data_IF_642195849691
#
_entry.id   IF_642195849691
#
_cell.length_a   1.000
_cell.length_b   1.000
_cell.length_c   1.000
_cell.angle_alpha   90.00
_cell.angle_beta   90.00
_cell.angle_gamma   90.00
#
_symmetry.space_group_name_H-M   'P 1'
#
loop_
_entity.id
_entity.type
_entity.pdbx_description
1 polymer ?
#
# COMPACT_ATOMS: atom_id res chain seq x y z
N UNK A 1 24.21 2.37 3.31
CA UNK A 1 23.33 1.91 2.74
C UNK A 1 22.40 1.29 2.67
N UNK A 2 20.97 1.43 3.63
CA UNK A 2 20.08 0.42 3.78
C UNK A 2 18.73 0.21 2.71
N UNK A 3 18.52 -1.00 2.98
CA UNK A 3 16.79 -1.43 2.16
C UNK A 3 15.75 -0.98 3.30
N UNK A 4 15.17 -0.65 2.95
CA UNK A 4 13.29 -0.20 3.93
C UNK A 4 12.47 -0.42 3.09
N UNK A 5 11.20 -1.23 3.30
CA UNK A 5 10.09 -1.21 2.53
C UNK A 5 9.65 -0.55 3.86
N UNK A 6 8.74 0.18 3.17
CA UNK A 6 7.66 1.38 3.71
C UNK A 6 5.84 1.41 3.39
N UNK A 7 5.23 0.87 4.84
CA UNK A 7 4.19 1.14 4.21
C UNK A 7 3.18 2.73 3.88
N UNK A 8 3.27 3.31 2.66
CA UNK A 8 2.32 4.57 2.88
C UNK A 8 1.07 4.27 2.60
N UNK A 9 0.19 4.97 3.14
CA UNK A 9 -1.69 5.06 3.25
C UNK A 9 -1.94 6.31 2.73
N UNK A 10 -2.82 6.41 1.28
CA UNK A 10 -3.58 7.50 0.86
C UNK A 10 -4.99 7.57 1.63
N UNK A 11 -6.03 8.47 1.40
CA UNK A 11 -6.94 8.25 1.53
C UNK A 11 -7.19 8.81 -0.03
N UNK A 12 -8.39 8.20 -0.90
CA UNK A 12 -8.87 8.57 -1.95
C UNK A 12 -10.34 8.87 -2.09
N UNK A 13 -10.42 10.02 -2.44
CA UNK A 13 -11.49 11.04 -2.34
C UNK A 13 -12.38 11.31 -4.01
N UNK A 14 -13.57 11.00 -4.73
CA UNK A 14 -14.01 11.25 -5.69
C UNK A 14 -14.78 11.90 -5.66
N UNK A 15 -15.06 13.08 -6.42
CA UNK A 15 -16.08 14.29 -6.58
C UNK A 15 -16.06 15.12 -5.08
N UNK A 16 -17.33 15.01 -4.81
CA UNK A 16 -17.78 15.90 -3.40
C UNK A 16 -17.87 14.98 -2.31
N UNK A 17 -17.07 13.32 -2.20
CA UNK A 17 -16.66 12.62 -1.14
C UNK A 17 -17.50 11.80 -0.80
N UNK A 18 -18.79 11.89 -1.03
CA UNK A 18 -20.45 11.20 -0.67
C UNK A 18 -20.06 9.57 -1.12
N UNK A 19 -18.99 9.13 -0.75
CA UNK A 19 -18.53 7.70 -0.94
C UNK A 19 -18.23 6.83 0.42
N UNK A 20 -17.96 5.67 0.73
CA UNK A 20 -17.43 4.85 1.46
C UNK A 20 -15.88 5.28 1.57
N UNK A 21 -15.48 5.64 2.74
CA UNK A 21 -14.13 5.82 3.17
C UNK A 21 -13.61 4.82 2.05
N UNK A 22 -12.73 5.28 0.69
CA UNK A 22 -11.55 4.59 0.37
C UNK A 22 -10.40 5.02 0.66
N UNK A 23 -9.26 4.19 1.13
CA UNK A 23 -8.00 3.74 1.14
C UNK A 23 -6.90 3.24 0.40
N UNK A 24 -6.31 3.63 0.16
CA UNK A 24 -4.86 2.77 -0.79
C UNK A 24 -3.58 2.47 -0.10
N UNK A 25 -3.15 1.30 0.35
CA UNK A 25 -1.85 1.18 1.37
C UNK A 25 -0.94 0.83 0.13
N UNK A 26 0.14 1.36 -0.11
CA UNK A 26 1.42 1.08 -0.72
C UNK A 26 2.77 0.87 0.03
N UNK A 27 2.90 -0.28 -0.49
CA UNK A 27 4.63 -0.80 -0.47
C UNK A 27 5.27 0.14 -0.57
N UNK A 28 6.24 0.54 -0.64
CA UNK A 28 7.52 1.06 -1.15
C UNK A 28 8.49 1.01 -0.83
N UNK A 29 9.54 0.69 -1.63
CA UNK A 29 11.26 -0.04 -1.30
C UNK A 29 11.76 1.58 -1.38
N UNK A 30 12.68 1.80 -0.50
CA UNK A 30 13.16 2.71 0.12
C UNK A 30 14.52 2.75 0.85
N UNK A 31 15.49 3.06 0.01
CA UNK A 31 17.11 3.25 -0.29
C UNK A 31 17.72 4.14 0.45
N UNK A 32 18.05 4.21 2.34
CA UNK A 32 18.13 4.91 3.10
C UNK A 32 19.68 5.00 4.32
N UNK A 33 20.25 5.40 4.95
CA UNK A 33 21.49 5.01 5.78
C UNK A 33 20.88 4.60 6.95
N UNK A 34 19.98 5.25 6.90
CA UNK A 34 19.23 5.11 9.08
C UNK A 34 17.54 4.95 8.46
N UNK A 35 16.99 4.14 9.56
CA UNK A 35 15.59 4.30 9.55
C UNK A 35 14.97 5.88 10.07
N UNK A 36 15.24 6.59 10.32
CA UNK A 36 14.85 8.00 10.35
C UNK A 36 15.05 8.94 9.06
N UNK A 37 16.49 8.02 8.32
CA UNK A 37 16.26 8.81 6.90
C UNK A 37 15.38 8.26 5.36
N UNK A 38 15.11 6.82 6.03
CA UNK A 38 13.96 6.57 4.84
C UNK A 38 12.76 6.59 5.64
N UNK A 39 12.61 6.92 6.49
CA UNK A 39 11.10 7.89 7.22
C UNK A 39 10.62 8.78 6.18
N UNK A 40 11.64 9.69 6.43
CA UNK A 40 11.87 11.09 6.36
C UNK A 40 11.42 10.61 4.32
N UNK A 41 12.29 10.04 3.71
CA UNK A 41 12.37 9.82 2.45
C UNK A 41 10.85 9.56 1.95
N UNK A 42 10.41 8.84 2.66
CA UNK A 42 8.82 7.83 2.35
C UNK A 42 7.99 8.91 2.63
N UNK A 43 8.31 9.43 3.55
CA UNK A 43 7.10 10.65 3.81
C UNK A 43 7.10 11.91 2.85
N UNK A 44 7.98 12.21 2.18
CA UNK A 44 8.81 12.96 0.98
C UNK A 44 8.14 12.59 -0.25
N UNK A 45 7.95 11.32 -0.51
CA UNK A 45 7.89 10.30 -1.59
C UNK A 45 5.92 10.48 -1.35
N UNK A 46 5.03 10.13 -0.56
CA UNK A 46 3.92 10.46 0.25
C UNK A 46 3.24 11.65 -0.72
N UNK A 47 3.85 12.36 0.15
CA UNK A 47 3.47 14.00 -0.34
C UNK A 47 4.06 14.34 -1.70
N UNK A 48 5.15 13.88 -2.61
CA UNK A 48 5.24 14.04 -3.70
C UNK A 48 3.99 13.39 -4.69
N UNK A 49 3.64 12.01 -4.10
CA UNK A 49 2.91 11.14 -5.32
C UNK A 49 1.31 11.67 -4.62
N UNK A 50 0.94 12.63 -4.18
CA UNK A 50 -0.49 12.64 -3.66
C UNK A 50 -0.77 13.71 -5.28
N UNK A 51 -2.02 12.83 -5.55
CA UNK A 51 -1.91 12.91 -7.81
C UNK A 51 -3.56 13.04 -7.42
N UNK A 52 -4.58 13.84 -8.57
CA UNK A 52 -5.74 14.04 -8.33
C UNK A 52 -5.30 13.90 -9.86
N UNK A 53 -6.67 13.40 -10.70
CA UNK A 53 -7.15 12.88 -12.21
C UNK A 53 -8.86 13.17 -12.28
N UNK A 54 -9.07 13.88 -13.34
CA UNK A 54 -10.80 13.09 -13.76
C UNK A 54 -11.33 12.16 -14.37
N UNK A 55 -12.02 10.97 -13.16
CA UNK A 55 -12.61 9.79 -13.67
C UNK A 55 -13.19 10.03 -15.06
N UNK A 56 -13.64 8.84 -16.05
CA UNK A 56 -14.48 8.60 -16.67
C UNK A 56 -16.32 9.60 -16.53
N UNK A 57 -16.39 9.68 -15.41
CA UNK A 57 -17.51 10.79 -14.99
C UNK A 57 -16.85 12.02 -15.05
N UNK A 58 -16.04 12.22 -15.29
CA UNK A 58 -15.71 13.57 -14.62
C UNK A 58 -15.34 14.36 -13.88
N UNK A 59 -15.62 13.20 -12.61
CA UNK A 59 -15.06 13.70 -11.22
C UNK A 59 -13.82 13.89 -11.32
N UNK A 60 -13.10 14.81 -10.39
CA UNK A 60 -12.21 14.53 -9.17
C UNK A 60 -11.73 13.71 -8.37
N UNK A 61 -10.76 12.62 -8.52
CA UNK A 61 -10.36 11.78 -7.96
C UNK A 61 -8.87 11.71 -7.25
N UNK A 62 -9.10 12.11 -6.02
CA UNK A 62 -7.32 12.66 -5.27
C UNK A 62 -6.97 11.36 -4.40
N UNK A 63 -5.93 11.58 -4.45
CA UNK A 63 -4.89 10.50 -3.77
C UNK A 63 -4.53 11.57 -2.69
N UNK A 64 -5.13 11.68 -0.91
CA UNK A 64 -4.46 12.28 -0.23
C UNK A 64 -4.11 11.55 0.61
N UNK A 65 -2.45 11.59 0.34
CA UNK A 65 -1.49 11.14 2.03
C UNK A 65 -1.67 11.15 2.81
N UNK A 66 -2.28 10.21 4.11
CA UNK A 66 -2.00 10.34 5.24
C UNK A 66 -0.82 10.10 5.62
N UNK A 67 -0.17 9.13 5.88
CA UNK A 67 1.30 8.92 6.39
C UNK A 67 1.89 7.86 5.92
N UNK A 68 3.16 7.49 6.61
CA UNK A 68 3.92 6.30 6.61
C UNK A 68 3.71 5.70 7.96
N UNK A 69 3.05 3.92 7.70
CA UNK A 69 2.72 3.67 8.83
C UNK A 69 2.88 2.74 9.63
N UNK A 70 4.13 2.19 8.20
CA UNK A 70 5.20 0.94 9.00
C UNK A 70 6.52 1.23 8.08
N UNK A 71 7.23 0.94 8.85
CA UNK A 71 8.84 0.47 8.07
C UNK A 71 9.64 -0.55 8.41
N UNK A 72 9.99 -1.06 7.68
CA UNK A 72 10.96 -2.62 8.18
C UNK A 72 12.17 -2.43 7.70
N UNK A 73 13.50 -2.43 7.79
CA UNK A 73 14.39 -2.81 7.47
C UNK A 73 14.74 -4.16 6.34
N UNK A 74 14.93 -4.37 5.59
CA UNK A 74 15.61 -5.30 4.76
C UNK A 74 16.62 -5.77 5.01
N UNK A 75 17.32 -7.04 5.83
CA UNK A 75 18.32 -7.55 6.14
C UNK A 75 19.20 -7.66 4.69
N UNK A 76 17.94 -8.52 3.48
CA UNK A 76 18.85 -9.14 2.78
C UNK A 76 17.43 -8.60 1.17
N UNK A 77 18.05 -8.49 -0.01
CA UNK A 77 17.39 -8.78 -0.95
C UNK A 77 17.44 -10.00 -2.13
N UNK A 78 17.42 -11.15 -1.71
CA UNK A 78 17.17 -12.26 -1.83
C UNK A 78 15.98 -12.76 -2.55
N UNK A 79 16.02 -13.88 -3.00
CA UNK A 79 14.59 -15.01 -3.30
C UNK A 79 13.50 -14.68 -2.23
N UNK A 80 12.69 -14.76 -1.93
CA UNK A 80 11.79 -14.98 -1.03
C UNK A 80 11.95 -14.23 0.44
N UNK A 81 12.47 -13.47 0.54
CA UNK A 81 12.58 -11.98 1.51
C UNK A 81 11.34 -11.50 2.08
N UNK A 82 10.86 -11.84 2.67
CA UNK A 82 9.33 -11.03 3.33
C UNK A 82 9.95 -9.54 3.46
N UNK A 83 9.14 -9.31 2.59
CA UNK A 83 8.29 -7.09 2.79
C UNK A 83 7.95 -6.95 3.54
N UNK A 84 7.05 -7.64 3.45
CA UNK A 84 5.56 -7.03 4.41
C UNK A 84 4.85 -8.08 5.08
N UNK A 85 4.56 -7.86 6.51
CA UNK A 85 3.08 -9.34 6.58
C UNK A 85 2.23 -8.48 7.99
N UNK A 86 0.48 -9.05 7.65
CA UNK A 86 -0.37 -8.36 8.69
C UNK A 86 -0.94 -9.86 9.28
N UNK A 87 -0.86 -9.89 10.45
CA UNK A 87 -1.97 -10.75 11.08
C UNK A 87 -3.16 -10.17 10.79
N UNK A 88 -4.16 -11.38 10.49
CA UNK A 88 -5.91 -10.88 10.31
C UNK A 88 -6.37 -11.78 11.09
N UNK A 89 -7.16 -11.27 11.91
CA UNK A 89 -8.06 -12.17 13.03
C UNK A 89 -9.52 -11.95 11.94
N UNK A 90 -10.18 -13.18 11.77
CA UNK A 90 -10.99 -13.67 10.78
C UNK A 90 -12.01 -13.97 11.52
N UNK A 91 -13.57 -13.51 11.29
CA UNK A 91 -14.42 -14.51 11.86
C UNK A 91 -14.78 -15.39 11.45
N UNK A 92 -14.88 -15.82 10.46
CA UNK A 92 -14.76 -17.75 9.76
C UNK A 92 -13.55 -17.78 9.02
N UNK A 93 -12.35 -18.93 9.71
CA UNK A 93 -11.63 -19.13 8.82
C UNK A 93 -12.12 -20.01 7.51
N UNK A 94 -13.12 -20.98 7.21
CA UNK A 94 -13.27 -21.42 5.78
C UNK A 94 -13.81 -20.42 4.83
N UNK A 95 -14.09 -19.24 5.21
CA UNK A 95 -14.72 -18.51 4.41
C UNK A 95 -13.22 -17.31 4.00
N UNK A 96 -12.56 -17.64 5.15
CA UNK A 96 -11.49 -16.66 4.68
C UNK A 96 -10.17 -17.51 3.65
N UNK A 97 -10.20 -19.00 3.76
CA UNK A 97 -9.14 -19.69 2.99
C UNK A 97 -10.07 -19.89 1.59
N UNK A 98 -11.36 -19.84 1.55
CA UNK A 98 -12.05 -19.89 0.20
C UNK A 98 -11.74 -18.74 -0.55
N UNK A 99 -12.41 -17.31 0.26
CA UNK A 99 -11.59 -15.94 -0.53
C UNK A 99 -10.03 -16.56 -1.07
N UNK A 100 -9.13 -16.47 -0.08
CA UNK A 100 -7.57 -16.81 -1.03
C UNK A 100 -7.45 -17.86 -1.68
N UNK A 101 -8.23 -18.92 -1.78
CA UNK A 101 -7.80 -19.57 -3.41
C UNK A 101 -8.79 -19.01 -4.75
N UNK A 102 -10.08 -18.59 -4.09
CA UNK A 102 -10.39 -17.12 -5.66
C UNK A 102 -9.42 -16.44 -5.24
N UNK A 103 -9.25 -15.71 -4.73
CA UNK A 103 -7.67 -14.90 -5.34
C UNK A 103 -6.80 -15.62 -5.92
N UNK A 104 -6.36 -16.64 -5.60
CA UNK A 104 -5.43 -17.00 -6.74
C UNK A 104 -5.48 -17.78 -7.85
N UNK A 105 -6.52 -17.87 -7.62
CA UNK A 105 -7.35 -18.59 -9.44
C UNK A 105 -7.47 -17.64 -9.94
N UNK A 106 -7.76 -16.01 -9.68
CA UNK A 106 -7.78 -15.19 -10.75
C UNK A 106 -6.55 -14.69 -11.19
N UNK A 107 -5.46 -15.38 -10.55
CA UNK A 107 -3.85 -14.67 -11.03
C UNK A 107 -3.47 -15.70 -12.23
N UNK A 108 -4.01 -16.91 -12.26
CA UNK A 108 -3.75 -18.16 -13.20
C UNK A 108 -4.62 -17.64 -14.38
N UNK A 109 -5.79 -17.08 -14.43
CA UNK A 109 -6.64 -17.18 -15.44
C UNK A 109 -5.99 -15.42 -16.54
N UNK A 110 -5.35 -15.21 -16.23
CA UNK A 110 -5.17 -13.51 -16.50
C UNK A 110 -4.00 -14.17 -17.28
N UNK A 111 -2.85 -14.78 -17.68
CA UNK A 111 -2.58 -15.67 -17.98
C UNK A 111 -2.50 -16.42 -19.41
#
# INVERSE_FOLDING_TARGET
MNWYVTKLVFRIVSGDGNHPAQFDEQLRLINADTEKNAFEKANKIGREVQDSFSNAQKQTVKWQFVDVTEINRLHDLTDGTELHYQIHEAPDAELYIAWAHHRSALLTVNK
#
